data_IF_041405392155
#
_entry.id   IF_041405392155
#
_cell.length_a   1.000
_cell.length_b   1.000
_cell.length_c   1.000
_cell.angle_alpha   90.00
_cell.angle_beta   90.00
_cell.angle_gamma   90.00
#
_symmetry.space_group_name_H-M   'P 1'
#
loop_
_entity.id
_entity.type
_entity.pdbx_description
1 polymer ?
#
# COMPACT_ATOMS: atom_id res chain seq x y z
N UNK A 1 3.88 14.90 18.99
CA UNK A 1 3.41 13.98 19.37
C UNK A 1 3.54 12.80 18.33
N UNK A 2 3.77 11.61 18.79
CA UNK A 2 3.81 10.43 17.42
C UNK A 2 2.27 9.94 17.33
N UNK A 3 2.04 10.06 15.76
CA UNK A 3 0.71 9.59 15.55
C UNK A 3 0.74 8.40 16.37
N UNK A 4 -0.47 8.30 16.58
CA UNK A 4 -1.08 6.38 16.63
C UNK A 4 -1.67 5.83 15.54
N UNK A 5 -0.54 5.47 14.73
CA UNK A 5 -0.60 4.39 13.65
C UNK A 5 -1.97 3.40 14.05
N UNK A 6 -2.89 3.31 13.55
CA UNK A 6 -3.57 2.54 13.17
C UNK A 6 -3.38 1.26 13.09
N UNK A 7 -3.14 -0.47 14.18
CA UNK A 7 -2.82 -1.58 14.20
C UNK A 7 -3.97 -2.01 12.35
N UNK A 8 -3.49 -2.73 11.53
CA UNK A 8 -4.67 -3.06 10.63
C UNK A 8 -5.12 -4.24 11.36
N UNK A 9 -4.84 -5.22 12.31
CA UNK A 9 -5.80 -6.34 12.65
C UNK A 9 -6.90 -5.41 13.84
N UNK A 10 -6.59 -3.93 14.63
CA UNK A 10 -7.74 -3.44 15.17
C UNK A 10 -8.64 -3.34 13.80
N UNK A 11 -8.29 -2.64 12.64
CA UNK A 11 -9.22 -2.24 11.50
C UNK A 11 -10.17 -3.31 11.43
N UNK A 12 -9.74 -5.10 11.08
CA UNK A 12 -10.36 -5.59 10.36
C UNK A 12 -10.81 -6.67 11.92
N UNK A 13 -10.68 -5.88 13.27
CA UNK A 13 -11.56 -6.35 13.70
C UNK A 13 -12.92 -5.51 13.82
N UNK A 14 -12.84 -4.32 13.81
CA UNK A 14 -14.03 -3.08 13.40
C UNK A 14 -15.00 -3.70 12.47
N UNK A 15 -14.68 -3.98 11.12
CA UNK A 15 -15.18 -4.66 10.12
C UNK A 15 -16.20 -5.92 10.62
N UNK A 16 -14.91 -6.76 11.26
CA UNK A 16 -15.44 -8.43 11.37
C UNK A 16 -17.20 -7.84 12.64
N UNK A 17 -16.64 -6.75 13.33
CA UNK A 17 -17.77 -6.96 14.50
C UNK A 17 -18.91 -6.55 14.02
N UNK A 18 -18.67 -5.31 13.11
CA UNK A 18 -20.07 -4.75 12.20
C UNK A 18 -20.76 -5.25 11.49
N UNK A 19 -19.56 -6.58 10.54
CA UNK A 19 -20.76 -7.74 9.70
C UNK A 19 -21.38 -8.48 10.67
N UNK A 20 -20.95 -8.46 12.00
CA UNK A 20 -21.83 -9.48 13.17
C UNK A 20 -22.97 -8.78 13.70
N UNK A 21 -23.23 -7.39 13.87
CA UNK A 21 -24.10 -6.31 13.91
C UNK A 21 -23.43 -6.15 15.59
N UNK A 22 -22.11 -5.89 16.09
CA UNK A 22 -22.11 -5.58 16.89
C UNK A 22 -20.15 -5.06 16.41
N UNK A 23 -20.39 -3.54 16.16
CA UNK A 23 -18.44 -2.72 15.57
C UNK A 23 -17.61 -3.04 16.41
N UNK A 24 -18.05 -3.13 18.24
CA UNK A 24 -17.00 -2.94 19.03
C UNK A 24 -16.50 -4.37 19.91
N UNK A 25 -17.65 -5.35 19.08
CA UNK A 25 -17.26 -6.95 20.16
C UNK A 25 -16.03 -7.40 19.80
N UNK A 26 -14.97 -7.09 18.42
CA UNK A 26 -13.85 -7.41 18.59
C UNK A 26 -12.78 -6.69 19.27
N UNK A 27 -12.83 -5.34 19.73
CA UNK A 27 -11.85 -4.05 19.57
C UNK A 27 -11.44 -3.93 20.99
N UNK A 28 -10.37 -3.82 21.31
CA UNK A 28 -10.17 -2.40 23.07
C UNK A 28 -10.84 -1.45 22.78
N UNK A 29 -10.87 -0.58 23.40
CA UNK A 29 -11.40 0.61 23.52
C UNK A 29 -10.46 1.74 23.50
N UNK A 30 -9.01 1.13 23.88
CA UNK A 30 -8.01 2.20 23.51
C UNK A 30 -7.35 2.25 22.37
N UNK A 31 -7.70 3.09 21.73
CA UNK A 31 -7.20 3.99 20.16
C UNK A 31 -8.26 3.80 19.25
N UNK A 32 -9.04 3.21 19.72
CA UNK A 32 -11.08 2.99 19.06
C UNK A 32 -10.96 4.32 18.06
N UNK A 33 -11.00 5.27 18.47
CA UNK A 33 -11.65 6.48 17.37
C UNK A 33 -10.67 6.52 16.67
N UNK A 34 -8.93 6.59 16.32
CA UNK A 34 -7.98 6.25 15.06
C UNK A 34 -7.93 4.88 14.45
N UNK A 35 -8.58 3.99 14.79
CA UNK A 35 -9.17 2.59 14.34
C UNK A 35 -10.12 2.85 13.56
N UNK A 36 -11.34 4.20 13.93
CA UNK A 36 -12.51 3.82 13.34
C UNK A 36 -12.73 5.20 12.42
N UNK A 37 -11.84 5.93 12.59
CA UNK A 37 -11.02 6.95 11.57
C UNK A 37 -10.82 6.56 10.38
N UNK A 38 -9.40 5.25 10.43
CA UNK A 38 -8.84 5.14 9.37
C UNK A 38 -10.28 3.73 8.78
N UNK A 39 -10.83 2.94 9.60
CA UNK A 39 -11.42 1.87 8.81
C UNK A 39 -12.80 2.91 7.64
N UNK A 40 -13.42 4.00 8.28
CA UNK A 40 -14.09 4.84 6.96
C UNK A 40 -13.38 5.22 6.12
N UNK A 41 -11.93 5.89 6.37
CA UNK A 41 -11.12 6.47 5.05
C UNK A 41 -10.49 5.54 4.25
N UNK A 42 -10.65 4.24 4.87
CA UNK A 42 -10.35 3.07 4.18
C UNK A 42 -11.43 2.32 3.09
N UNK A 43 -13.08 3.38 3.56
CA UNK A 43 -13.68 2.83 3.02
C UNK A 43 -14.54 1.46 2.86
N UNK A 44 -14.11 0.74 3.91
CA UNK A 44 -14.53 -0.56 5.04
C UNK A 44 -15.33 -0.54 5.84
N UNK A 45 -15.86 0.62 6.66
CA UNK A 45 -17.00 1.39 6.74
C UNK A 45 -17.79 2.30 6.74
N UNK A 46 -19.00 2.81 7.04
CA UNK A 46 -19.70 3.83 7.03
C UNK A 46 -20.14 4.25 8.25
N UNK A 47 -20.76 5.56 8.71
CA UNK A 47 -21.11 6.27 9.58
C UNK A 47 -22.57 6.71 9.04
N UNK A 48 -23.25 6.48 9.98
CA UNK A 48 -24.65 7.19 9.20
C UNK A 48 -24.74 8.41 10.17
N UNK A 49 -25.69 8.28 11.52
CA UNK A 49 -26.38 9.37 11.95
C UNK A 49 -25.22 9.91 13.41
N UNK A 50 -24.41 9.10 13.73
CA UNK A 50 -23.51 9.11 14.54
C UNK A 50 -21.37 8.48 14.44
N UNK A 51 -21.07 9.21 14.88
CA UNK A 51 -19.28 8.35 14.57
C UNK A 51 -18.66 7.30 14.95
N UNK A 52 -20.25 6.69 15.81
CA UNK A 52 -20.49 5.28 16.56
C UNK A 52 -21.41 4.79 15.50
N UNK A 53 -22.66 5.13 14.86
CA UNK A 53 -23.17 4.12 13.86
C UNK A 53 -22.83 3.91 12.70
N UNK A 54 -22.13 3.00 13.37
CA UNK A 54 -21.19 2.30 12.09
C UNK A 54 -21.41 0.70 11.31
N UNK A 55 -21.48 1.01 10.38
CA UNK A 55 -22.06 -0.17 9.16
C UNK A 55 -21.23 -0.59 8.15
N UNK A 56 -21.13 -2.04 7.81
CA UNK A 56 -20.26 -2.24 7.05
C UNK A 56 -20.46 -1.96 5.33
N UNK A 57 -19.66 -1.76 4.87
CA UNK A 57 -19.98 -1.36 3.64
C UNK A 57 -19.32 -2.34 2.28
N UNK A 58 -19.92 -2.63 1.22
CA UNK A 58 -19.46 -3.72 0.31
C UNK A 58 -18.21 -4.14 0.24
N UNK A 59 -17.33 -3.48 0.39
CA UNK A 59 -15.75 -3.90 0.66
C UNK A 59 -15.80 -4.11 1.79
N UNK A 60 -16.16 -3.53 3.04
CA UNK A 60 -15.96 -4.12 4.43
C UNK A 60 -16.68 -6.01 4.16
N UNK A 61 -17.93 -5.74 3.61
CA UNK A 61 -18.45 -7.60 3.89
C UNK A 61 -17.20 -8.01 2.65
N UNK A 62 -17.08 -7.62 1.39
CA UNK A 62 -16.29 -8.75 0.72
C UNK A 62 -14.95 -8.93 1.78
N UNK A 63 -14.03 -8.20 2.21
CA UNK A 63 -13.12 -8.55 2.89
C UNK A 63 -13.53 -9.60 4.46
N UNK A 64 -14.70 -9.26 5.02
CA UNK A 64 -15.21 -10.21 6.00
C UNK A 64 -15.29 -11.56 5.87
N UNK A 65 -16.13 -11.70 4.51
CA UNK A 65 -16.54 -13.02 3.85
C UNK A 65 -15.10 -13.75 2.82
N UNK A 66 -14.27 -13.00 2.69
CA UNK A 66 -13.20 -13.92 2.13
C UNK A 66 -12.37 -14.27 3.33
N UNK A 67 -12.00 -13.04 4.03
CA UNK A 67 -10.92 -13.29 5.57
C UNK A 67 -11.45 -13.18 6.87
N UNK A 68 -12.84 -13.20 7.42
CA UNK A 68 -12.72 -12.92 8.59
C UNK A 68 -13.62 -13.60 9.29
N UNK A 69 -14.55 -13.92 8.70
CA UNK A 69 -16.06 -14.79 9.01
C UNK A 69 -15.55 -16.07 9.88
N UNK A 70 -14.43 -16.58 9.81
CA UNK A 70 -13.58 -17.64 10.57
C UNK A 70 -12.24 -17.33 10.85
N UNK A 71 -12.34 -16.55 11.56
CA UNK A 71 -11.12 -15.73 12.85
C UNK A 71 -12.47 -16.21 13.87
N UNK A 72 -11.18 -16.76 14.62
CA UNK A 72 -12.13 -16.85 16.25
C UNK A 72 -12.03 -15.74 16.73
N UNK A 73 -13.68 -15.98 17.83
CA UNK A 73 -14.47 -15.02 18.48
C UNK A 73 -13.23 -14.62 19.73
N UNK A 74 -13.62 -13.42 20.47
CA UNK A 74 -12.44 -12.84 21.21
C UNK A 74 -12.56 -11.82 20.56
N UNK A 75 -11.30 -11.24 21.56
CA UNK A 75 -10.37 -10.04 20.98
C UNK A 75 -9.56 -9.77 20.32
N UNK A 76 -9.56 -8.97 19.68
CA UNK A 76 -8.27 -8.63 18.35
C UNK A 76 -6.86 -9.50 18.61
N UNK A 77 -6.61 -8.52 19.90
CA UNK A 77 -4.86 -8.84 20.25
C UNK A 77 -4.83 -10.40 20.63
N UNK A 78 -5.73 -11.04 20.28
CA UNK A 78 -5.35 -12.98 20.62
C UNK A 78 -5.60 -13.97 19.70
N UNK A 79 -6.22 -12.78 18.69
CA UNK A 79 -5.93 -13.10 16.87
C UNK A 79 -4.65 -13.88 17.22
N UNK A 80 -3.71 -13.08 16.98
CA UNK A 80 -2.04 -13.98 16.94
C UNK A 80 -1.89 -14.12 15.51
N UNK A 81 -1.44 -15.50 15.18
CA UNK A 81 -1.27 -16.01 13.91
C UNK A 81 -2.94 -16.71 13.05
N UNK A 82 -4.05 -16.37 13.72
CA UNK A 82 -5.26 -17.04 12.91
C UNK A 82 -5.33 -15.49 11.84
N UNK A 83 -4.76 -14.53 12.15
CA UNK A 83 -4.99 -13.51 11.05
C UNK A 83 -4.17 -13.63 9.80
N UNK A 84 -4.97 -13.80 9.04
CA UNK A 84 -4.69 -13.72 7.48
C UNK A 84 -3.98 -12.73 7.15
N UNK A 85 -2.42 -13.20 6.47
CA UNK A 85 -1.14 -12.44 6.23
C UNK A 85 -2.01 -11.28 5.26
N UNK A 86 -2.57 -12.03 4.24
CA UNK A 86 -3.55 -11.28 3.02
C UNK A 86 -4.38 -10.35 3.54
N UNK A 87 -5.55 -10.61 4.44
CA UNK A 87 -6.40 -9.32 5.15
C UNK A 87 -5.42 -8.40 5.57
N UNK A 88 -4.51 -8.31 6.42
CA UNK A 88 -3.49 -7.15 7.03
C UNK A 88 -3.32 -6.34 5.92
N UNK A 89 -2.42 -7.54 4.45
CA UNK A 89 -1.80 -6.53 3.39
C UNK A 89 -3.34 -5.93 3.03
N UNK A 90 -4.14 -6.35 2.14
CA UNK A 90 -5.07 -5.55 1.65
C UNK A 90 -5.89 -4.33 2.61
N UNK A 91 -5.96 -4.13 3.98
CA UNK A 91 -6.12 -2.72 5.30
C UNK A 91 -5.16 -2.19 5.08
N UNK A 92 -3.53 -2.84 5.19
CA UNK A 92 -2.58 -1.70 4.87
C UNK A 92 -2.74 -1.03 3.57
N UNK A 93 -2.91 -1.71 2.13
CA UNK A 93 -3.00 -1.02 0.93
C UNK A 93 -4.14 0.08 1.11
N UNK A 94 -5.72 -0.22 1.73
CA UNK A 94 -6.24 0.51 1.46
C UNK A 94 -6.24 1.86 2.71
N UNK A 95 -5.73 1.63 3.82
CA UNK A 95 -5.19 2.66 4.40
C UNK A 95 -4.00 3.67 3.68
N UNK A 96 -2.99 3.26 2.83
CA UNK A 96 -1.82 4.00 2.34
C UNK A 96 -2.96 4.39 1.42
N UNK A 97 -3.71 3.88 0.60
CA UNK A 97 -4.48 5.08 -0.51
C UNK A 97 -5.42 5.92 0.56
N UNK A 98 -6.12 6.01 0.78
CA UNK A 98 -6.95 6.80 2.06
C UNK A 98 -5.93 7.83 2.58
N UNK A 99 -5.04 7.42 3.44
CA UNK A 99 -3.72 8.52 3.35
C UNK A 99 -2.86 9.44 2.59
N UNK A 100 -3.08 8.51 1.44
CA UNK A 100 -2.18 9.33 -0.24
C UNK A 100 -0.98 8.67 0.47
N UNK A 101 -0.89 7.85 0.69
CA UNK A 101 0.49 7.11 1.13
C UNK A 101 0.54 5.85 0.35
N UNK A 102 0.01 5.51 -0.80
CA UNK A 102 0.12 4.42 -1.28
C UNK A 102 0.61 4.91 -2.96
N UNK A 103 1.79 4.53 -3.13
CA UNK A 103 2.69 4.66 -4.65
C UNK A 103 1.76 3.65 -5.70
N UNK A 104 1.70 4.17 -6.30
CA UNK A 104 1.18 3.30 -7.87
C UNK A 104 2.56 3.81 -8.82
N UNK A 105 3.07 2.44 -9.36
CA UNK A 105 4.51 3.09 -9.86
C UNK A 105 3.58 1.87 -11.94
N UNK A 106 3.46 3.07 -12.43
CA UNK A 106 3.09 2.69 -14.11
C UNK A 106 4.70 2.53 -14.47
N UNK A 107 4.69 1.05 -14.89
CA UNK A 107 5.99 1.24 -15.75
C UNK A 107 5.17 0.81 -17.32
N UNK A 108 5.99 1.38 -18.33
CA UNK A 108 5.87 1.41 -19.75
C UNK A 108 7.14 0.64 -20.42
N UNK A 109 6.90 -0.61 -20.54
CA UNK A 109 8.17 -1.04 -21.09
C UNK A 109 8.22 -0.77 -22.75
N UNK A 110 8.80 -0.58 -23.09
CA UNK A 110 9.36 -0.02 -24.61
C UNK A 110 10.15 -1.01 -25.68
N UNK A 111 10.60 -1.42 -24.93
CA UNK A 111 11.59 -2.73 -25.01
C UNK A 111 11.91 -4.28 -24.11
N UNK A 112 12.35 -5.06 -24.13
CA UNK A 112 12.89 -6.28 -23.14
C UNK A 112 13.48 -5.64 -22.31
N UNK A 113 13.18 -5.37 -20.86
CA UNK A 113 14.50 -4.58 -20.29
C UNK A 113 14.05 -3.46 -19.83
N UNK A 114 13.54 -2.41 -20.76
CA UNK A 114 13.76 -1.07 -20.99
C UNK A 114 12.74 -0.59 -20.75
N UNK A 115 12.08 0.37 -20.46
CA UNK A 115 10.56 1.21 -19.75
C UNK A 115 11.24 2.68 -19.64
N UNK A 116 10.09 2.96 -19.14
CA UNK A 116 9.56 4.13 -18.65
C UNK A 116 8.74 3.94 -17.46
N UNK A 117 9.36 4.44 -16.08
CA UNK A 117 8.24 4.30 -14.81
C UNK A 117 8.42 5.87 -14.54
N UNK A 118 7.11 5.19 -14.35
CA UNK A 118 6.08 6.92 -13.76
C UNK A 118 5.47 6.47 -12.32
N UNK A 119 5.37 7.20 -11.26
CA UNK A 119 4.95 7.30 -10.06
C UNK A 119 4.06 8.12 -10.01
N UNK A 120 2.57 7.40 -9.84
CA UNK A 120 1.09 8.51 -9.92
C UNK A 120 1.18 9.33 -8.37
N UNK A 121 0.72 10.23 -8.20
CA UNK A 121 0.99 11.17 -7.17
C UNK A 121 0.34 10.75 -5.82
N UNK A 122 1.01 10.31 -4.54
CA UNK A 122 -0.07 10.75 -3.32
C UNK A 122 0.09 12.51 -3.47
N UNK A 123 -0.34 13.10 -2.38
CA UNK A 123 -1.24 14.72 -2.20
C UNK A 123 0.04 15.61 -1.69
N UNK A 124 1.38 15.16 -1.83
CA UNK A 124 2.36 15.41 -1.59
C UNK A 124 3.44 16.43 -2.75
N UNK A 125 3.32 16.02 -3.66
CA UNK A 125 4.31 16.55 -5.08
C UNK A 125 3.78 17.01 -5.95
N UNK A 126 3.87 18.46 -6.60
CA UNK A 126 3.59 19.36 -7.78
C UNK A 126 3.62 18.63 -9.36
N UNK A 127 5.16 17.37 -9.11
CA UNK A 127 5.15 17.40 -10.69
C UNK A 127 4.97 15.42 -10.02
N UNK A 128 4.72 14.74 -11.10
CA UNK A 128 4.97 12.96 -11.24
C UNK A 128 6.43 13.17 -11.37
N UNK A 129 6.88 11.88 -10.48
CA UNK A 129 8.71 11.61 -10.86
C UNK A 129 8.25 10.58 -12.07
N UNK A 130 9.42 10.78 -12.69
CA UNK A 130 9.78 10.07 -14.31
C UNK A 130 10.97 9.55 -13.89
N UNK A 131 11.43 7.85 -14.18
CA UNK A 131 12.80 7.64 -14.54
C UNK A 131 12.68 6.46 -15.56
N UNK A 132 14.37 6.42 -15.95
CA UNK A 132 14.09 5.06 -17.18
C UNK A 132 14.60 3.64 -16.37
N UNK A 133 13.69 2.96 -16.24
CA UNK A 133 13.76 1.37 -16.21
C UNK A 133 14.78 0.59 -17.08
N UNK A 134 15.89 -0.05 -16.82
CA UNK A 134 17.11 -0.83 -17.38
C UNK A 134 17.54 -1.89 -16.94
N UNK A 135 18.19 -2.85 -17.47
CA UNK A 135 18.98 -3.62 -16.97
C UNK A 135 20.53 -3.26 -16.47
N UNK A 136 21.42 -3.61 -15.61
CA UNK A 136 21.84 -3.78 -15.35
C UNK A 136 23.32 -4.73 -16.14
N UNK A 137 24.24 -5.04 -16.71
CA UNK A 137 25.27 -5.43 -17.78
C UNK A 137 26.38 -5.16 -16.56
N UNK A 138 27.12 -6.70 -16.52
CA UNK A 138 28.60 -7.11 -16.78
C UNK A 138 29.80 -6.23 -17.88
N UNK A 139 30.81 -6.27 -17.42
CA UNK A 139 31.77 -6.09 -18.50
C UNK A 139 31.65 -7.15 -19.62
N UNK A 140 31.07 -8.48 -19.61
CA UNK A 140 31.34 -9.41 -20.57
C UNK A 140 29.66 -9.12 -21.39
N UNK A 141 28.91 -7.93 -21.06
CA UNK A 141 27.56 -7.42 -21.30
C UNK A 141 26.62 -8.43 -20.98
N UNK A 142 26.26 -9.54 -19.85
CA UNK A 142 24.90 -10.24 -19.47
C UNK A 142 24.68 -9.26 -18.67
N UNK A 143 23.31 -9.61 -18.38
CA UNK A 143 22.46 -9.06 -17.67
C UNK A 143 22.27 -9.36 -16.19
N UNK A 144 23.03 -8.46 -14.92
CA UNK A 144 23.43 -8.73 -13.32
C UNK A 144 21.98 -8.16 -12.76
N UNK A 145 21.39 -7.32 -13.14
CA UNK A 145 20.27 -6.64 -12.16
C UNK A 145 19.44 -5.94 -12.82
N UNK A 146 18.66 -4.72 -12.38
CA UNK A 146 17.93 -3.71 -12.65
C UNK A 146 18.29 -2.49 -12.12
N UNK A 147 18.42 -1.17 -13.05
CA UNK A 147 18.10 -0.18 -12.70
C UNK A 147 17.21 0.92 -13.07
N UNK A 148 17.28 1.85 -11.63
CA UNK A 148 16.03 2.88 -12.45
C UNK A 148 16.86 4.00 -12.58
N UNK A 149 16.71 4.93 -13.48
CA UNK A 149 17.66 6.87 -13.80
C UNK A 149 16.36 7.60 -13.86
N UNK A 150 16.63 8.19 -12.85
CA UNK A 150 15.77 9.81 -12.96
C UNK A 150 16.98 10.82 -13.30
N UNK A 151 17.40 10.85 -14.08
CA UNK A 151 18.22 11.72 -14.88
C UNK A 151 18.37 13.36 -14.45
N UNK A 152 16.96 13.56 -14.72
CA UNK A 152 16.17 15.07 -14.64
C UNK A 152 15.88 15.16 -13.34
N UNK A 153 16.51 14.63 -12.06
CA UNK A 153 15.58 15.14 -10.80
C UNK A 153 14.53 15.24 -10.58
N UNK A 154 13.78 15.28 -9.31
CA UNK A 154 12.46 15.65 -8.85
C UNK A 154 12.18 16.15 -7.87
N UNK A 155 11.65 17.33 -8.05
CA UNK A 155 11.15 18.49 -6.81
C UNK A 155 12.51 19.31 -6.17
N UNK A 156 13.70 19.64 -7.07
CA UNK A 156 15.09 19.92 -6.37
C UNK A 156 16.12 19.21 -5.87
N UNK A 157 15.67 17.73 -6.04
CA UNK A 157 16.56 16.68 -5.78
C UNK A 157 17.66 16.19 -6.87
N UNK A 158 18.78 16.37 -6.31
CA UNK A 158 19.73 15.66 -7.68
C UNK A 158 18.93 13.87 -8.41
N UNK A 159 20.16 14.23 -9.96
CA UNK A 159 19.74 13.02 -10.17
C UNK A 159 19.74 11.74 -9.54
N UNK A 160 19.07 10.52 -9.36
CA UNK A 160 18.83 9.18 -8.79
C UNK A 160 19.04 7.90 -9.46
N UNK A 161 20.19 7.15 -9.19
CA UNK A 161 20.26 6.15 -9.94
C UNK A 161 20.21 5.22 -9.18
N UNK A 162 19.41 4.08 -9.15
CA UNK A 162 19.01 2.90 -7.89
C UNK A 162 19.19 1.88 -8.79
N UNK A 163 19.88 0.84 -7.91
CA UNK A 163 19.99 -0.67 -8.63
C UNK A 163 19.30 -1.71 -7.81
N UNK A 164 18.84 -2.37 -8.35
CA UNK A 164 18.45 -3.67 -7.64
C UNK A 164 18.57 -5.21 -8.33
N UNK A 165 18.22 -5.79 -7.52
CA UNK A 165 18.75 -7.66 -8.16
C UNK A 165 17.70 -8.18 -8.93
N UNK A 166 16.15 -7.73 -9.02
CA UNK A 166 15.08 -7.66 -9.13
C UNK A 166 14.81 -6.31 -9.97
N UNK A 167 13.24 -6.47 -10.75
CA UNK A 167 13.07 -5.02 -11.26
C UNK A 167 12.36 -4.40 -10.26
N UNK A 168 11.76 -5.17 -9.52
CA UNK A 168 10.72 -4.71 -8.38
C UNK A 168 11.52 -3.82 -7.29
N UNK A 169 12.95 -4.79 -7.11
CA UNK A 169 13.83 -4.29 -5.96
C UNK A 169 14.34 -2.74 -6.65
N UNK A 170 14.57 -2.65 -7.25
CA UNK A 170 14.91 -1.21 -8.54
C UNK A 170 13.92 0.00 -7.61
N UNK A 171 13.01 -0.94 -8.48
CA UNK A 171 11.37 0.19 -7.96
C UNK A 171 11.23 0.88 -6.74
N UNK A 172 11.49 -0.15 -5.97
CA UNK A 172 11.28 0.19 -4.24
C UNK A 172 12.18 0.96 -4.31
N UNK A 173 13.53 0.35 -3.94
CA UNK A 173 14.72 1.72 -3.76
C UNK A 173 14.49 3.10 -4.66
N UNK A 174 14.23 2.96 -5.62
CA UNK A 174 13.80 4.45 -6.59
C UNK A 174 12.28 5.06 -5.69
N UNK A 175 11.63 4.61 -4.87
CA UNK A 175 10.31 5.29 -4.55
C UNK A 175 10.88 5.66 -3.01
N UNK A 176 12.03 4.88 -2.27
CA UNK A 176 12.51 5.24 -0.96
C UNK A 176 13.60 6.47 -1.44
N UNK A 177 14.31 6.96 -2.26
CA UNK A 177 15.13 7.73 -2.43
C UNK A 177 14.02 8.82 -3.15
N UNK A 178 12.99 8.87 -3.46
CA UNK A 178 12.42 9.71 -3.58
C UNK A 178 11.21 10.16 -2.28
N UNK A 179 11.76 9.32 -1.19
CA UNK A 179 10.94 9.48 -0.40
C UNK A 179 9.61 9.45 -0.29
N UNK A 180 9.03 9.29 -1.12
CA UNK A 180 7.77 8.42 -1.34
C UNK A 180 7.52 7.39 -0.52
N UNK A 181 8.48 6.67 -0.08
CA UNK A 181 8.53 5.37 0.59
C UNK A 181 9.47 5.34 1.95
N UNK A 182 8.88 6.22 3.08
CA UNK A 182 9.40 5.96 4.39
C UNK A 182 9.34 5.69 5.59
N UNK A 183 8.84 4.80 5.54
CA UNK A 183 8.23 3.35 6.69
C UNK A 183 8.16 2.39 5.85
N UNK A 184 9.09 1.66 7.11
CA UNK A 184 8.38 -0.31 6.84
C UNK A 184 7.51 -0.62 6.54
N UNK A 185 6.77 -0.36 5.31
CA UNK A 185 5.23 -1.34 5.08
C UNK A 185 5.40 -1.30 3.62
N UNK A 186 4.81 -2.94 3.43
CA UNK A 186 5.93 -3.55 2.11
C UNK A 186 4.82 -2.99 0.33
N UNK A 187 3.94 -2.10 0.70
CA UNK A 187 2.76 -2.12 -0.41
C UNK A 187 3.74 -0.78 -1.74
N UNK A 188 4.01 -1.43 -2.79
CA UNK A 188 3.44 -0.76 -4.06
C UNK A 188 2.90 -1.13 -5.23
N UNK A 189 2.11 -0.80 -5.51
CA UNK A 189 1.75 -1.51 -6.61
C UNK A 189 2.26 -1.43 -8.61
N UNK A 190 2.80 -2.51 -8.96
CA UNK A 190 3.50 -1.90 -9.87
C UNK A 190 2.64 -2.54 -10.92
N UNK A 191 2.35 -1.75 -12.14
CA UNK A 191 1.32 -1.73 -13.24
C UNK A 191 2.62 -1.55 -14.64
N UNK A 192 2.55 -3.23 -15.38
CA UNK A 192 3.61 -3.34 -16.18
C UNK A 192 2.66 -3.33 -17.14
N UNK A 193 2.89 -2.89 -18.42
CA UNK A 193 2.56 -2.44 -19.72
C UNK A 193 3.53 -2.48 -20.63
N UNK A 194 3.59 -3.49 -21.75
CA UNK A 194 4.11 -3.94 -22.86
C UNK A 194 3.52 -3.12 -24.04
N UNK A 195 4.61 -2.19 -24.71
CA UNK A 195 4.08 -1.60 -25.78
C UNK A 195 4.88 -2.70 -26.74
N UNK A 196 4.39 -3.53 -27.24
CA UNK A 196 4.27 -4.82 -28.49
C UNK A 196 4.39 -3.87 -29.73
N UNK A 197 5.79 -3.51 -30.06
CA UNK A 197 6.39 -2.47 -31.39
C UNK A 197 5.42 -3.28 -32.48
N UNK A 198 4.94 -2.79 -33.64
CA UNK A 198 4.38 -3.34 -34.64
C UNK A 198 5.98 -3.67 -35.15
#
# INVERSE_FOLDING_TARGET
MPQLVASPTHILALVKGAAEGDPIKHITPMGLGVHLDDAVACGLLATRSSPYDLHVTDTGLALYEAHLKDLPDGRANHWGSAVPTVAVDQVMRLHLEATGRLAVVEVTLTAPGSGVVTVSQGTRSPKQPQGTLGRTRNAAGRATGWYVDDACGHDGRKPIRVTGRTKDDALRKYLRALGLWRDAITYAHFHYTSQRGN
#
